data_IF_223207041876
#
_entry.id   IF_223207041876
#
_cell.length_a   1.000
_cell.length_b   1.000
_cell.length_c   1.000
_cell.angle_alpha   90.00
_cell.angle_beta   90.00
_cell.angle_gamma   90.00
#
_symmetry.space_group_name_H-M   'P 1'
#
loop_
_entity.id
_entity.type
_entity.pdbx_description
1 polymer ?
#
# COMPACT_ATOMS: atom_id res chain seq x y z
N UNK A 1 -3.51 0.18 -22.02
CA UNK A 1 -4.50 0.15 -21.48
C UNK A 1 -4.31 -0.44 -20.13
N UNK A 2 -5.90 -0.71 -19.63
CA UNK A 2 -5.98 -0.53 -17.72
C UNK A 2 -5.48 -2.07 -17.07
N UNK A 3 -4.77 -2.75 -17.73
CA UNK A 3 -4.21 -3.96 -17.43
C UNK A 3 -2.73 -3.91 -16.93
N UNK A 4 -2.19 -2.36 -17.37
CA UNK A 4 -0.84 -1.87 -16.57
C UNK A 4 -1.33 -1.71 -15.25
N UNK A 5 -2.92 -0.53 -15.02
CA UNK A 5 -2.02 0.10 -13.89
C UNK A 5 -2.64 -0.83 -12.99
N UNK A 6 -3.41 -2.26 -13.23
CA UNK A 6 -3.89 -3.67 -12.65
C UNK A 6 -2.82 -3.94 -11.98
N UNK A 7 -1.54 -4.76 -12.95
CA UNK A 7 -0.36 -4.68 -12.51
C UNK A 7 0.37 -4.31 -11.32
N UNK A 8 0.00 -3.41 -10.69
CA UNK A 8 0.88 -2.18 -10.54
C UNK A 8 0.15 -3.00 -8.19
N UNK A 9 -0.93 -2.64 -8.61
CA UNK A 9 -1.73 -2.75 -7.77
C UNK A 9 -1.22 -4.01 -6.47
N UNK A 10 -1.09 -3.46 -5.47
CA UNK A 10 -0.98 -4.15 -4.05
C UNK A 10 -1.42 -4.32 -3.31
N UNK A 11 -1.84 -5.51 -2.56
CA UNK A 11 -2.92 -5.36 -0.96
C UNK A 11 -1.78 -5.60 0.21
N UNK A 12 -2.39 -4.79 1.00
CA UNK A 12 -1.55 -5.15 2.31
C UNK A 12 -2.33 -6.53 3.07
N UNK A 13 -1.71 -6.93 4.52
CA UNK A 13 -2.03 -7.48 5.54
C UNK A 13 -3.88 -7.60 5.72
N UNK A 14 -4.11 -6.20 6.17
CA UNK A 14 -5.28 -5.87 6.28
C UNK A 14 -6.46 -5.56 5.36
N UNK A 15 -5.58 -5.43 3.96
CA UNK A 15 -6.88 -5.78 3.04
C UNK A 15 -6.94 -4.55 2.26
N UNK A 16 -6.32 -3.54 2.19
CA UNK A 16 -6.27 -2.15 1.91
C UNK A 16 -5.28 -2.67 0.21
N UNK A 17 -5.72 -1.96 -0.87
CA UNK A 17 -5.43 -1.99 -1.66
C UNK A 17 -4.79 -0.50 -2.38
N UNK A 18 -3.47 -0.18 -2.99
CA UNK A 18 -2.57 0.62 -3.37
C UNK A 18 -1.88 0.73 -4.74
N UNK A 19 -1.33 1.21 -5.02
CA UNK A 19 0.19 1.00 -5.95
C UNK A 19 1.64 1.10 -5.30
N UNK A 20 1.35 1.57 -4.22
CA UNK A 20 2.60 1.59 -3.26
C UNK A 20 2.02 1.87 -1.63
N UNK A 21 2.87 1.38 -0.47
CA UNK A 21 2.48 1.12 0.45
C UNK A 21 3.38 2.10 1.45
N UNK A 22 2.96 2.99 2.77
CA UNK A 22 4.39 3.54 2.91
C UNK A 22 3.56 3.24 4.74
N UNK A 23 4.76 2.74 5.34
CA UNK A 23 4.62 2.56 6.86
C UNK A 23 5.41 3.63 7.77
N UNK A 24 5.13 3.76 8.58
CA UNK A 24 5.69 4.73 9.45
C UNK A 24 6.69 4.41 10.66
N UNK A 25 8.01 4.21 10.03
CA UNK A 25 9.13 3.91 10.69
C UNK A 25 10.11 4.89 11.47
N UNK A 26 10.58 4.50 12.60
CA UNK A 26 11.28 5.50 13.29
C UNK A 26 12.96 4.92 12.43
N UNK A 27 13.26 6.66 12.30
CA UNK A 27 14.70 6.80 11.98
C UNK A 27 15.58 7.32 12.88
N UNK A 28 16.59 6.53 13.69
CA UNK A 28 17.09 7.02 14.76
C UNK A 28 18.20 8.33 13.54
N UNK A 29 18.80 9.30 14.26
CA UNK A 29 19.58 10.32 13.33
C UNK A 29 20.52 10.80 14.43
N UNK A 30 22.14 10.52 14.52
CA UNK A 30 22.76 10.96 14.99
C UNK A 30 22.88 12.86 15.03
N UNK A 31 22.56 13.20 16.03
CA UNK A 31 22.99 14.91 16.05
C UNK A 31 24.43 14.93 16.51
N UNK A 32 24.76 15.51 15.15
CA UNK A 32 25.95 15.98 15.28
C UNK A 32 26.73 16.81 16.51
N UNK A 33 26.05 17.80 17.07
CA UNK A 33 26.08 18.91 17.76
C UNK A 33 25.67 18.55 19.26
N UNK A 34 25.38 17.44 19.57
CA UNK A 34 25.48 17.14 20.99
C UNK A 34 25.55 15.77 21.70
N UNK A 35 26.58 15.67 21.99
CA UNK A 35 27.24 15.05 22.90
C UNK A 35 26.15 13.90 23.14
N UNK A 36 25.40 12.72 23.56
CA UNK A 36 24.96 11.81 23.73
C UNK A 36 22.94 11.99 23.36
N UNK A 37 22.46 12.65 22.46
CA UNK A 37 21.12 13.06 22.30
C UNK A 37 21.16 11.97 21.15
N UNK A 38 20.09 10.75 21.23
CA UNK A 38 19.96 10.08 20.37
C UNK A 38 18.64 10.34 19.82
N UNK A 39 17.98 11.28 18.99
CA UNK A 39 16.88 11.60 18.59
C UNK A 39 16.06 11.08 17.35
N UNK A 40 14.83 10.25 17.99
CA UNK A 40 14.02 9.47 17.13
C UNK A 40 13.30 10.24 16.41
N UNK A 41 13.02 10.35 14.76
CA UNK A 41 12.48 11.09 13.93
C UNK A 41 11.36 10.26 12.87
N UNK A 42 10.13 10.17 12.96
CA UNK A 42 9.10 9.12 12.32
C UNK A 42 9.58 9.75 10.77
N UNK A 43 10.05 9.11 9.68
CA UNK A 43 10.16 8.81 8.61
C UNK A 43 9.18 7.30 7.95
N UNK A 44 8.50 8.13 6.93
CA UNK A 44 8.23 7.18 5.95
C UNK A 44 8.83 6.37 4.94
N UNK A 45 8.76 4.81 5.23
CA UNK A 45 9.44 4.02 4.77
C UNK A 45 8.36 3.04 3.59
N UNK A 46 9.04 2.33 2.22
CA UNK A 46 7.90 1.61 2.07
C UNK A 46 7.50 0.39 2.60
N UNK A 47 6.20 -0.04 3.05
CA UNK A 47 5.84 -1.10 3.19
C UNK A 47 6.52 -2.26 2.33
N UNK A 48 7.31 -3.35 2.93
CA UNK A 48 7.40 -4.15 2.17
C UNK A 48 6.86 -5.18 2.30
N UNK A 49 5.77 -5.62 3.65
CA UNK A 49 4.73 -6.48 3.85
C UNK A 49 3.37 -6.81 2.70
N UNK A 50 3.70 -6.46 1.74
CA UNK A 50 2.83 -6.55 0.54
C UNK A 50 2.93 -7.43 -0.38
N UNK A 51 1.68 -8.17 -1.23
CA UNK A 51 1.20 -9.00 -2.03
C UNK A 51 0.91 -8.20 -3.53
N UNK A 52 0.71 -8.69 -4.52
CA UNK A 52 0.40 -8.44 -6.02
C UNK A 52 -1.46 -8.48 -5.07
N UNK A 53 -1.63 -7.79 -5.91
CA UNK A 53 -3.62 -7.99 -5.86
C UNK A 53 -3.75 -8.58 -7.19
N UNK A 54 -4.83 -9.92 -6.61
CA UNK A 54 -5.29 -10.38 -7.36
C UNK A 54 -6.73 -9.72 -8.03
N UNK A 55 -6.28 -9.20 -9.02
CA UNK A 55 -7.63 -8.60 -9.85
C UNK A 55 -8.06 -9.90 -10.82
N UNK A 56 -9.36 -9.78 -10.47
CA UNK A 56 -10.19 -10.94 -11.42
C UNK A 56 -11.33 -10.33 -12.21
N UNK A 57 -11.33 -8.55 -12.44
CA UNK A 57 -11.82 -7.96 -13.26
C UNK A 57 -12.51 -6.47 -12.71
N UNK A 58 -13.07 -5.77 -13.72
CA UNK A 58 -13.27 -4.33 -13.16
C UNK A 58 -15.02 -4.38 -13.61
N UNK A 59 -15.66 -3.89 -12.81
CA UNK A 59 -17.07 -3.41 -13.14
C UNK A 59 -17.46 -2.47 -12.97
N UNK A 60 -18.62 -1.75 -13.26
CA UNK A 60 -19.56 -0.22 -13.84
C UNK A 60 -20.40 -0.46 -12.75
N UNK A 61 -20.30 0.25 -11.40
CA UNK A 61 -21.29 0.29 -10.82
C UNK A 61 -22.70 1.30 -11.24
N UNK A 62 -23.95 1.19 -10.83
CA UNK A 62 -25.07 1.88 -11.09
C UNK A 62 -24.41 3.02 -11.28
N UNK A 63 -23.97 4.01 -10.26
CA UNK A 63 -23.33 5.53 -10.21
C UNK A 63 -22.55 5.88 -11.56
N UNK A 64 -21.83 4.92 -12.30
CA UNK A 64 -21.11 4.98 -13.40
C UNK A 64 -19.85 4.91 -13.14
N UNK A 65 -19.51 4.76 -11.52
CA UNK A 65 -17.78 4.38 -11.23
C UNK A 65 -17.20 3.06 -11.65
N UNK A 66 -16.20 3.19 -12.33
CA UNK A 66 -14.84 2.14 -12.62
C UNK A 66 -13.98 1.47 -11.28
N UNK A 67 -14.59 0.15 -10.72
CA UNK A 67 -14.33 -0.64 -9.65
C UNK A 67 -13.58 -1.73 -9.88
N UNK A 68 -12.96 -2.23 -9.08
CA UNK A 68 -11.90 -3.14 -9.59
C UNK A 68 -12.12 -4.34 -8.27
N UNK A 69 -12.43 -5.83 -9.16
CA UNK A 69 -12.63 -6.59 -8.32
C UNK A 69 -11.79 -7.59 -7.99
N UNK A 70 -11.15 -7.66 -6.60
CA UNK A 70 -9.60 -8.04 -6.60
C UNK A 70 -9.88 -9.67 -5.70
N UNK A 71 -9.13 -10.29 -5.41
CA UNK A 71 -9.47 -11.45 -4.46
C UNK A 71 -8.45 -11.44 -3.58
N UNK A 72 -8.56 -11.56 -1.89
CA UNK A 72 -8.17 -11.37 -1.03
C UNK A 72 -8.04 -12.64 -0.12
N UNK A 73 -7.39 -13.31 0.45
CA UNK A 73 -7.91 -14.66 1.27
C UNK A 73 -8.76 -15.34 0.90
N UNK A 74 -9.02 -15.08 -0.06
CA UNK A 74 -9.81 -16.67 -0.79
C UNK A 74 -11.50 -15.64 -1.00
N UNK A 75 -11.72 -14.29 -0.48
CA UNK A 75 -12.72 -13.18 -0.81
C UNK A 75 -12.43 -12.44 -1.81
N UNK A 76 -13.71 -12.16 -2.42
CA UNK A 76 -13.76 -11.20 -3.32
C UNK A 76 -13.99 -9.52 -3.05
N UNK A 77 -13.56 -8.45 -3.14
CA UNK A 77 -13.67 -7.38 -2.93
C UNK A 77 -13.56 -6.61 -3.93
N UNK A 78 -14.81 -5.40 -4.03
CA UNK A 78 -14.65 -4.52 -4.55
C UNK A 78 -13.97 -2.94 -4.34
N UNK A 79 -13.23 -2.22 -4.50
CA UNK A 79 -12.29 -1.32 -4.35
C UNK A 79 -12.49 -0.23 -5.82
#
# INVERSE_FOLDING_TARGET
>A
GLSWYVKRLRVDEDGDVAVEFLEEGEKQINSEDDHNCIKTMPKLQIKHKTKPAKVRGLVVSSDGKLQQCIEHQGRLLIV
#
